data_IF_894960573789
#
_entry.id   IF_894960573789
#
_cell.length_a   1.000
_cell.length_b   1.000
_cell.length_c   1.000
_cell.angle_alpha   90.00
_cell.angle_beta   90.00
_cell.angle_gamma   90.00
#
_symmetry.space_group_name_H-M   'P 1'
#
loop_
_entity.id
_entity.type
_entity.pdbx_description
1 polymer ?
#
# COMPACT_ATOMS: atom_id res chain seq x y z
N UNK A 1 14.18 -13.85 7.06
CA UNK A 1 14.61 -12.92 6.72
C UNK A 1 15.45 -12.27 7.74
N UNK A 2 15.90 -10.76 7.11
CA UNK A 2 17.29 -10.26 8.04
C UNK A 2 16.53 -8.48 8.50
N UNK A 3 16.72 -8.25 9.12
CA UNK A 3 16.33 -6.63 9.30
C UNK A 3 17.59 -5.87 9.02
N UNK A 4 18.09 -5.21 8.88
CA UNK A 4 19.07 -3.64 8.65
C UNK A 4 18.18 -2.54 9.64
N UNK A 5 19.02 -2.25 10.70
CA UNK A 5 17.96 -1.76 11.83
C UNK A 5 18.10 -0.57 11.68
N UNK A 6 19.07 -0.04 10.68
CA UNK A 6 19.23 1.99 10.60
C UNK A 6 19.50 1.78 9.02
N UNK A 7 19.02 3.06 8.29
CA UNK A 7 19.54 3.44 7.28
C UNK A 7 21.42 3.79 6.98
N UNK A 8 21.75 3.77 8.12
CA UNK A 8 23.45 3.42 8.00
C UNK A 8 24.24 2.27 7.70
N UNK A 9 23.00 1.08 7.62
CA UNK A 9 23.79 -0.60 7.68
C UNK A 9 24.38 -0.01 6.91
N UNK A 10 25.55 -1.12 6.17
CA UNK A 10 26.41 -1.17 5.89
C UNK A 10 25.59 -1.57 3.98
N UNK A 11 25.94 -1.11 3.08
CA UNK A 11 25.18 -1.81 1.40
C UNK A 11 25.63 -2.86 1.18
N UNK A 12 26.64 -3.71 1.35
CA UNK A 12 27.53 -5.14 1.36
C UNK A 12 26.05 -6.25 2.71
N UNK A 13 25.14 -5.53 2.63
CA UNK A 13 24.20 -6.92 3.63
C UNK A 13 22.83 -6.54 2.67
N UNK A 14 22.63 -5.97 1.67
CA UNK A 14 21.69 -5.91 0.84
C UNK A 14 22.08 -7.22 0.02
N UNK A 15 23.53 -7.37 -0.41
CA UNK A 15 23.34 -8.62 -1.42
C UNK A 15 23.26 -9.78 -0.85
N UNK A 16 22.64 -10.54 0.23
CA UNK A 16 22.25 -11.51 0.93
C UNK A 16 21.27 -11.77 -0.45
N UNK A 17 21.70 -13.01 -0.81
CA UNK A 17 20.55 -13.70 -1.02
C UNK A 17 19.35 -14.32 -0.94
N UNK A 18 18.37 -14.94 -1.50
CA UNK A 18 17.66 -15.70 -0.40
C UNK A 18 17.00 -15.71 0.94
N UNK A 19 16.88 -14.25 1.45
CA UNK A 19 16.70 -13.87 2.30
C UNK A 19 16.14 -12.79 2.23
N UNK A 20 14.46 -12.82 2.88
CA UNK A 20 13.92 -11.36 3.22
C UNK A 20 14.30 -10.26 3.67
N UNK A 21 14.82 -8.64 2.82
CA UNK A 21 15.54 -7.61 3.47
C UNK A 21 14.62 -7.15 4.03
N UNK A 22 14.34 -6.40 5.59
CA UNK A 22 13.35 -5.44 5.86
C UNK A 22 14.26 -4.15 5.97
N UNK A 23 14.42 -3.03 6.24
CA UNK A 23 15.04 -1.73 6.92
C UNK A 23 13.52 -1.51 7.70
N UNK A 24 14.64 -0.67 8.87
CA UNK A 24 14.35 -0.06 9.54
C UNK A 24 14.35 1.46 9.35
N UNK A 25 13.39 2.22 9.63
CA UNK A 25 13.63 4.05 8.96
C UNK A 25 12.76 4.77 9.96
N UNK A 26 13.09 6.11 10.19
CA UNK A 26 12.22 6.90 10.87
C UNK A 26 11.04 7.64 10.45
N UNK A 27 9.79 7.72 11.04
CA UNK A 27 8.71 8.32 10.51
C UNK A 27 9.12 9.81 10.26
N UNK A 28 10.35 10.60 10.39
CA UNK A 28 10.58 11.82 9.76
C UNK A 28 11.77 11.81 8.53
N UNK A 29 11.88 10.44 8.28
CA UNK A 29 12.61 10.44 7.02
C UNK A 29 12.42 11.71 5.80
N UNK A 30 13.32 12.38 5.33
CA UNK A 30 13.13 13.22 4.39
C UNK A 30 12.80 12.38 2.83
N UNK A 31 11.57 13.53 2.34
CA UNK A 31 11.28 12.57 1.22
C UNK A 31 11.63 12.30 0.13
N UNK A 32 12.92 12.97 -0.37
CA UNK A 32 13.85 12.58 -1.07
C UNK A 32 14.47 11.05 -0.98
N UNK A 33 14.41 10.66 0.14
CA UNK A 33 15.44 9.36 0.49
C UNK A 33 14.57 8.53 0.47
N UNK A 34 12.79 8.79 1.19
CA UNK A 34 11.93 8.05 0.95
C UNK A 34 11.57 7.55 -0.69
N UNK A 35 11.79 8.19 -1.61
CA UNK A 35 11.74 7.93 -2.90
C UNK A 35 12.79 6.90 -3.32
N UNK A 36 13.79 7.56 -2.88
CA UNK A 36 15.14 6.65 -3.48
C UNK A 36 14.97 5.17 -2.51
N UNK A 37 14.04 5.11 -1.59
CA UNK A 37 14.27 3.72 -0.90
C UNK A 37 13.17 2.91 -1.84
N UNK A 38 12.81 3.53 -2.46
CA UNK A 38 12.10 2.09 -3.31
C UNK A 38 12.64 1.87 -4.72
N UNK A 39 13.63 2.03 -4.68
CA UNK A 39 14.55 1.57 -5.62
C UNK A 39 15.79 0.74 -5.12
N UNK A 40 16.15 0.56 -4.25
CA UNK A 40 16.83 -0.03 -3.23
C UNK A 40 16.13 -1.57 -2.70
N UNK A 41 16.43 -2.51 -2.86
CA UNK A 41 16.91 -4.18 -3.19
C UNK A 41 16.06 -4.53 -1.43
N UNK A 42 15.25 -3.80 -1.11
CA UNK A 42 14.66 -4.36 0.07
C UNK A 42 13.28 -4.68 0.12
N UNK A 43 12.78 -5.56 0.80
CA UNK A 43 11.35 -6.35 0.57
C UNK A 43 10.28 -5.30 1.05
N UNK A 44 10.68 -5.21 2.64
CA UNK A 44 9.70 -4.40 3.33
C UNK A 44 10.40 -3.36 4.28
N UNK A 45 9.48 -2.21 4.30
CA UNK A 45 9.76 -0.84 5.47
C UNK A 45 9.41 -0.97 6.80
N UNK A 46 10.33 -0.94 7.54
CA UNK A 46 9.15 -0.80 9.24
C UNK A 46 9.93 0.41 9.98
N UNK A 47 8.45 0.76 9.81
CA UNK A 47 8.79 2.79 10.12
C UNK A 47 9.27 2.57 11.80
N UNK A 48 9.54 3.38 11.74
CA UNK A 48 10.23 3.66 13.64
C UNK A 48 9.92 5.07 14.09
N UNK A 49 9.79 5.46 15.47
CA UNK A 49 10.05 6.97 15.79
C UNK A 49 8.90 7.82 16.32
N UNK A 50 7.54 7.27 16.16
CA UNK A 50 6.35 7.70 16.03
C UNK A 50 6.03 7.23 17.82
N UNK A 51 6.04 8.34 18.46
CA UNK A 51 5.72 8.37 20.05
C UNK A 51 5.05 7.24 20.58
N UNK A 52 5.61 5.90 21.75
CA UNK A 52 4.89 4.87 22.44
C UNK A 52 3.96 5.13 23.45
N UNK A 53 4.44 6.71 23.99
CA UNK A 53 4.09 7.10 25.54
C UNK A 53 2.34 7.11 25.36
N UNK A 54 1.93 7.73 24.41
CA UNK A 54 0.54 7.64 23.79
C UNK A 54 -0.18 7.09 22.73
N UNK A 55 -2.14 6.98 23.33
CA UNK A 55 -2.50 6.41 21.70
C UNK A 55 -1.95 7.22 20.79
N UNK A 56 -1.93 6.63 19.71
CA UNK A 56 -1.57 7.09 18.47
C UNK A 56 -2.35 8.39 18.08
N UNK A 57 -1.64 9.10 17.81
CA UNK A 57 -2.11 11.07 17.40
C UNK A 57 -2.72 10.76 15.95
N UNK A 58 -3.34 12.01 15.84
CA UNK A 58 -3.05 12.15 14.26
C UNK A 58 -2.02 12.53 13.68
N UNK A 59 -1.31 13.36 14.36
CA UNK A 59 -0.07 13.97 13.80
C UNK A 59 0.87 12.40 13.49
N UNK A 60 0.71 11.08 14.33
CA UNK A 60 1.62 9.61 13.91
C UNK A 60 0.82 9.36 12.76
N UNK A 61 -0.36 9.04 12.22
CA UNK A 61 -1.31 8.88 11.52
C UNK A 61 -0.86 9.66 10.22
N UNK A 62 -0.84 11.24 10.32
CA UNK A 62 0.05 11.82 9.01
C UNK A 62 1.01 11.36 8.63
N UNK A 63 2.17 10.97 9.82
CA UNK A 63 3.73 10.97 9.29
C UNK A 63 3.57 8.98 8.34
N UNK A 64 2.70 8.40 8.90
CA UNK A 64 2.39 7.06 8.50
C UNK A 64 2.40 7.36 7.45
N UNK A 65 1.31 7.77 6.85
CA UNK A 65 0.46 8.44 5.15
C UNK A 65 1.24 8.82 4.60
N UNK A 66 2.22 9.79 5.10
CA UNK A 66 2.91 10.74 4.34
C UNK A 66 3.92 9.16 3.75
N UNK A 67 4.67 8.88 4.48
CA UNK A 67 5.56 7.88 4.57
C UNK A 67 5.12 6.88 3.29
N UNK A 68 3.61 6.62 3.38
CA UNK A 68 2.88 5.26 2.36
C UNK A 68 2.37 5.79 1.05
N UNK A 69 2.79 7.33 1.08
CA UNK A 69 2.59 7.68 -0.04
C UNK A 69 3.96 7.90 -1.18
N UNK A 70 5.17 7.42 -0.18
CA UNK A 70 6.63 7.62 -0.67
C UNK A 70 7.40 6.84 -1.40
N UNK A 71 6.26 5.42 -0.77
CA UNK A 71 6.75 4.28 -1.06
C UNK A 71 5.68 3.00 -1.56
N UNK A 72 5.76 2.23 -2.02
CA UNK A 72 4.49 1.00 -2.27
C UNK A 72 5.10 -0.46 -2.00
N UNK A 73 6.35 -0.59 -1.11
CA UNK A 73 6.60 -1.39 -0.65
C UNK A 73 5.89 -2.10 0.95
N UNK A 74 5.52 -2.79 1.13
CA UNK A 74 5.13 -3.52 2.43
C UNK A 74 5.39 -2.46 3.76
N UNK A 75 4.92 -1.64 4.14
CA UNK A 75 4.87 -0.81 5.47
C UNK A 75 4.29 -1.71 6.69
N UNK A 76 5.61 -2.01 7.57
CA UNK A 76 5.29 -2.59 9.08
C UNK A 76 5.55 -0.99 10.04
N UNK A 77 5.13 -1.33 10.97
CA UNK A 77 5.04 -0.58 12.08
C UNK A 77 5.62 -1.24 13.51
N UNK A 78 7.14 -0.30 14.00
CA UNK A 78 7.28 -0.72 15.06
C UNK A 78 6.65 0.17 16.49
N UNK A 79 6.23 -0.87 17.83
CA UNK A 79 5.82 -0.41 18.32
C UNK A 79 6.39 -0.90 20.04
N UNK A 80 6.13 -0.41 21.08
CA UNK A 80 6.93 -0.97 22.15
C UNK A 80 5.75 -0.81 23.35
N UNK A 81 4.40 -0.64 22.50
CA UNK A 81 2.90 -0.99 23.62
C UNK A 81 1.92 -1.16 22.73
N UNK A 82 1.04 -1.97 23.46
CA UNK A 82 -0.20 -2.50 23.04
C UNK A 82 -1.12 -1.83 22.14
N UNK A 83 -1.20 -2.25 21.13
CA UNK A 83 -2.71 -1.79 20.04
C UNK A 83 -4.02 -1.92 20.63
N UNK A 84 -4.83 -1.05 20.61
CA UNK A 84 -5.99 -1.66 20.72
C UNK A 84 -6.85 -1.47 19.19
N UNK A 85 -8.05 -2.51 19.15
CA UNK A 85 -8.52 -2.50 17.98
C UNK A 85 -8.78 -1.73 17.06
N UNK A 86 -9.71 -0.40 17.66
CA UNK A 86 -9.75 0.51 16.66
C UNK A 86 -8.40 1.41 16.05
N UNK A 87 -6.93 1.21 16.99
CA UNK A 87 -5.83 2.18 16.19
C UNK A 87 -5.91 0.93 14.96
N UNK A 88 -5.69 -0.53 15.16
CA UNK A 88 -5.41 -1.13 14.16
C UNK A 88 -5.80 -0.95 12.99
N UNK A 89 -7.43 -1.29 13.34
CA UNK A 89 -8.37 -0.10 12.24
C UNK A 89 -7.85 0.60 11.49
N UNK A 90 -7.45 1.79 12.07
CA UNK A 90 -6.94 3.10 11.45
C UNK A 90 -6.03 3.00 11.18
N UNK A 91 -4.67 2.29 11.50
CA UNK A 91 -3.66 1.81 10.91
C UNK A 91 -3.89 1.24 9.70
N UNK A 92 -4.44 0.26 9.57
CA UNK A 92 -5.39 -0.37 8.26
C UNK A 92 -5.26 0.55 7.05
N UNK A 93 -6.31 1.45 7.60
CA UNK A 93 -6.94 2.83 6.43
C UNK A 93 -5.53 3.49 6.09
N UNK A 94 -4.87 3.63 6.83
CA UNK A 94 -3.64 4.30 6.49
C UNK A 94 -2.80 3.81 5.56
N UNK A 95 -2.61 2.51 5.80
CA UNK A 95 -2.02 1.48 4.13
C UNK A 95 -0.86 0.97 5.32
N UNK A 96 -0.58 0.80 6.87
CA UNK A 96 0.10 -0.21 7.35
C UNK A 96 -0.27 -1.38 6.69
N UNK A 97 0.40 -2.35 6.98
CA UNK A 97 0.05 -3.71 6.86
C UNK A 97 0.61 -5.01 7.35
N UNK A 98 1.28 -4.41 8.30
CA UNK A 98 1.68 -5.26 9.94
C UNK A 98 2.30 -4.46 11.08
N UNK A 99 2.11 -5.09 12.18
CA UNK A 99 2.94 -4.50 13.30
C UNK A 99 4.13 -5.40 14.03
N UNK A 100 5.13 -4.83 14.43
CA UNK A 100 6.16 -5.33 15.17
C UNK A 100 6.30 -4.54 16.24
N UNK A 101 5.78 -6.15 16.99
CA UNK A 101 6.14 -5.76 18.38
C UNK A 101 7.25 -5.90 19.58
N UNK A 102 7.83 -4.69 20.00
CA UNK A 102 9.06 -4.96 20.93
C UNK A 102 8.69 -5.96 22.20
N UNK A 103 8.90 -6.92 22.26
CA UNK A 103 8.82 -7.90 23.20
C UNK A 103 9.63 -7.35 24.74
N UNK A 104 10.68 -6.69 24.50
CA UNK A 104 11.69 -6.65 25.50
C UNK A 104 11.24 -5.24 26.60
N UNK A 105 9.95 -4.72 25.92
CA UNK A 105 8.99 -3.79 26.56
C UNK A 105 7.83 -3.75 26.91
N UNK A 106 6.96 -4.73 26.30
CA UNK A 106 5.46 -5.45 26.00
C UNK A 106 5.54 -7.02 26.75
N UNK A 107 4.41 -6.73 27.59
CA UNK A 107 4.11 -8.35 28.25
C UNK A 107 3.27 -9.24 27.18
N UNK A 108 3.25 -10.35 27.81
CA UNK A 108 3.17 -11.62 26.63
C UNK A 108 1.30 -11.31 26.95
N UNK A 109 0.94 -11.22 27.69
CA UNK A 109 -0.89 -10.99 27.35
C UNK A 109 -1.20 -9.80 26.48
N UNK A 110 -0.60 -8.90 26.65
CA UNK A 110 -0.88 -7.49 25.78
C UNK A 110 -0.25 -7.91 24.14
N UNK A 111 0.96 -8.52 23.59
CA UNK A 111 0.93 -9.03 22.70
C UNK A 111 0.22 -9.85 22.06
N UNK A 112 -0.46 -11.15 23.02
CA UNK A 112 -1.73 -12.34 23.15
C UNK A 112 -2.76 -11.23 22.38
N UNK A 113 -3.09 -10.29 23.28
CA UNK A 113 -4.07 -9.82 22.92
C UNK A 113 -4.13 -8.54 21.66
N UNK A 114 -3.43 -8.45 21.29
CA UNK A 114 -3.08 -7.10 19.88
C UNK A 114 -2.91 -8.52 18.56
N UNK A 115 -2.51 -9.68 18.65
CA UNK A 115 -2.58 -10.61 17.65
C UNK A 115 -3.99 -10.97 17.52
N UNK A 116 -5.06 -11.64 18.23
CA UNK A 116 -6.18 -11.63 18.77
C UNK A 116 -7.33 -10.45 18.06
N UNK A 117 -6.73 -9.15 18.56
CA UNK A 117 -7.35 -8.57 18.10
C UNK A 117 -6.94 -8.43 16.25
N UNK A 118 -5.90 -8.53 15.55
CA UNK A 118 -5.28 -7.88 14.29
C UNK A 118 -6.50 -9.17 13.74
N UNK A 119 -6.58 -10.33 14.45
CA UNK A 119 -7.42 -11.81 13.72
C UNK A 119 -8.77 -11.47 13.27
N UNK A 120 -8.94 -10.59 14.11
CA UNK A 120 -10.72 -9.91 14.15
C UNK A 120 -10.76 -8.73 13.19
N UNK A 121 -9.74 -8.40 12.87
CA UNK A 121 -10.00 -7.06 11.55
C UNK A 121 -10.81 -7.38 10.51
N UNK A 122 -11.46 -6.25 10.30
CA UNK A 122 -12.18 -6.64 8.52
C UNK A 122 -11.18 -6.34 7.47
N UNK A 123 -11.63 -7.32 6.46
CA UNK A 123 -10.93 -6.97 5.21
C UNK A 123 -10.99 -5.78 4.76
N UNK A 124 -9.55 -5.34 4.51
CA UNK A 124 -9.07 -4.15 3.94
C UNK A 124 -10.51 -3.85 2.66
N UNK A 125 -10.94 -2.42 3.44
CA UNK A 125 -11.52 -1.78 2.24
C UNK A 125 -10.40 -1.12 0.93
N UNK A 126 -10.58 -1.82 0.10
CA UNK A 126 -10.04 -1.03 -1.26
C UNK A 126 -10.71 -0.35 -2.01
N UNK A 127 -10.34 1.09 -1.48
CA UNK A 127 -10.67 2.34 -2.38
C UNK A 127 -10.94 2.46 -3.63
N UNK A 128 -11.64 1.37 -4.38
CA UNK A 128 -12.07 1.57 -5.60
C UNK A 128 -11.63 2.95 -6.79
N UNK A 129 -11.36 4.16 -5.76
CA UNK A 129 -10.77 5.28 -6.50
C UNK A 129 -9.57 5.10 -7.46
N UNK A 130 -8.80 4.25 -7.13
CA UNK A 130 -7.50 4.68 -7.99
C UNK A 130 -7.19 3.73 -9.30
N UNK A 131 -8.51 2.64 -9.06
CA UNK A 131 -8.65 1.52 -10.40
C UNK A 131 -9.25 2.45 -11.81
N UNK A 132 -10.16 3.34 -11.73
CA UNK A 132 -11.17 3.86 -12.00
C UNK A 132 -11.07 4.74 -13.20
N UNK A 133 -10.06 5.44 -13.44
CA UNK A 133 -9.49 6.52 -13.62
C UNK A 133 -9.13 6.54 -15.28
N UNK A 134 -8.65 5.24 -15.79
CA UNK A 134 -7.52 5.26 -17.22
C UNK A 134 -8.28 3.97 -17.67
N UNK A 135 -9.11 3.68 -18.00
CA UNK A 135 -9.95 2.61 -19.08
C UNK A 135 -11.03 3.49 -20.17
N UNK A 136 -10.95 4.21 -21.39
CA UNK A 136 -12.09 4.82 -21.87
C UNK A 136 -12.58 3.55 -22.56
N UNK A 137 -14.16 3.31 -22.18
CA UNK A 137 -14.85 2.64 -23.04
C UNK A 137 -15.11 3.12 -24.22
N UNK A 138 -14.62 1.67 -24.82
CA UNK A 138 -14.65 1.43 -25.83
C UNK A 138 -16.04 0.93 -26.25
N UNK A 139 -17.25 2.51 -26.53
CA UNK A 139 -18.42 2.04 -27.06
C UNK A 139 -18.23 1.10 -28.56
N UNK A 140 -18.53 -0.15 -28.45
CA UNK A 140 -18.42 -0.94 -29.38
C UNK A 140 -19.72 -0.73 -30.16
N UNK A 141 -19.51 0.79 -31.27
CA UNK A 141 -20.64 1.12 -31.79
C UNK A 141 -20.61 -0.17 -33.33
N UNK A 142 -21.70 -1.05 -32.87
CA UNK A 142 -22.17 -2.14 -33.87
C UNK A 142 -22.94 -1.43 -34.78
N UNK A 143 -21.63 -1.30 -36.08
CA UNK A 143 -22.72 -1.16 -37.45
C UNK A 143 -23.55 -2.27 -37.64
N UNK A 144 -24.37 -1.85 -37.99
CA UNK A 144 -25.64 -2.43 -38.47
C UNK A 144 -25.56 -2.19 -39.99
N UNK A 145 -25.50 -2.84 -40.76
CA UNK A 145 -25.45 -3.33 -42.08
C UNK A 145 -26.89 -2.90 -42.72
N UNK A 146 -27.08 -1.38 -43.59
CA UNK A 146 -27.72 -0.90 -44.34
C UNK A 146 -27.42 -1.59 -45.29
N UNK A 147 -29.10 -2.08 -45.69
CA UNK A 147 -29.20 -3.06 -46.99
C UNK A 147 -29.65 -2.31 -48.02
N UNK A 148 -28.59 -2.28 -48.71
CA UNK A 148 -28.90 -1.37 -50.47
C UNK A 148 -30.21 -2.03 -50.87
N UNK A 149 -31.37 -1.31 -51.40
CA UNK A 149 -32.06 -1.49 -52.00
C UNK A 149 -31.50 -0.98 -53.63
N UNK A 150 -31.34 -1.54 -54.50
CA UNK A 150 -31.39 -1.16 -56.05
C UNK A 150 -32.79 -1.06 -56.21
N UNK A 151 -32.73 0.18 -56.59
CA UNK A 151 -33.83 0.66 -57.73
C UNK A 151 -33.37 0.96 -58.95
N UNK A 152 -34.38 -0.30 -59.78
CA UNK A 152 -33.72 -0.75 -61.24
C UNK A 152 -34.59 0.60 -61.88
N UNK A 153 -34.14 1.63 -62.43
CA UNK A 153 -34.89 2.73 -63.37
C UNK A 153 -34.61 2.15 -64.64
N UNK A 154 -35.23 1.52 -65.42
CA UNK A 154 -35.79 1.37 -66.73
C UNK A 154 -35.95 2.55 -67.50
N UNK A 155 -34.57 3.04 -68.21
CA UNK A 155 -34.89 4.39 -69.29
C UNK A 155 -35.86 3.95 -70.18
N UNK A 156 -36.92 4.12 -70.66
CA UNK A 156 -37.22 4.27 -71.98
C UNK A 156 -36.59 4.92 -72.73
N UNK A 157 -36.44 4.84 -73.47
CA UNK A 157 -35.91 5.74 -75.39
C UNK A 157 -37.13 5.59 -76.09
N UNK A 158 -37.78 6.23 -76.50
CA UNK A 158 -38.62 6.32 -77.50
C UNK A 158 -38.25 7.76 -78.39
N UNK A 159 -38.26 7.35 -80.13
CA UNK A 159 -37.76 8.26 -80.70
C UNK A 159 -37.71 9.96 -80.99
#
# INVERSE_FOLDING_TARGET
FFILSTVDAPAEALAVEDLGRLITVPADLPEELGHSLEEIPVDSVILVGLEDASPLSVRDLMQVRSMRDLISKPLLLLRSRALNQRELVVLQDVGVQGIVLDMRTMKDEDAAQVWKDMEELPPRKIKRDQAGALLPRLSSRTASPQQEQEEDEEEEYDD
#
